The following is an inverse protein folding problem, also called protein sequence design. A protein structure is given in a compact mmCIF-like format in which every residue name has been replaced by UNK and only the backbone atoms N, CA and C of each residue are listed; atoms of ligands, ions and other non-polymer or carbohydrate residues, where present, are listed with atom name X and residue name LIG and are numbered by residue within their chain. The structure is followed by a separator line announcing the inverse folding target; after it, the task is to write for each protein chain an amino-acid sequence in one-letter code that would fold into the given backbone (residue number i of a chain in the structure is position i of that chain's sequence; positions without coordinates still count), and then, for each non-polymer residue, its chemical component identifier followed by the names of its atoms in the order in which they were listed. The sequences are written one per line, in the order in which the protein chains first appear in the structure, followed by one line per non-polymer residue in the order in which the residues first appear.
data_IF_618826361150
#
_entry.id   IF_618826361150
#
_cell.length_a   1.000
_cell.length_b   1.000
_cell.length_c   1.000
_cell.angle_alpha   90.00
_cell.angle_beta   90.00
_cell.angle_gamma   90.00
#
_symmetry.space_group_name_H-M   'P 1'
#
loop_
_entity.id
_entity.type
_entity.pdbx_description
1 polymer ?
#
# COMPACT_ATOMS: atom_id res chain seq x y z
N UNK A 1 33.37 -19.10 -52.64
CA UNK A 1 32.54 -18.22 -51.80
C UNK A 1 33.51 -16.73 -51.16
N UNK A 2 32.78 -15.88 -51.29
CA UNK A 2 33.78 -14.51 -51.23
C UNK A 2 34.22 -14.42 -49.45
N UNK A 3 35.31 -13.81 -48.96
CA UNK A 3 36.07 -13.87 -47.91
C UNK A 3 34.77 -12.43 -47.43
N UNK A 4 34.53 -11.72 -48.14
CA UNK A 4 33.79 -10.25 -48.11
C UNK A 4 32.43 -10.65 -47.27
N UNK A 5 31.48 -11.71 -47.44
CA UNK A 5 29.93 -12.04 -47.35
C UNK A 5 30.26 -12.06 -45.81
N UNK A 6 31.31 -12.58 -45.23
CA UNK A 6 31.17 -13.32 -44.00
C UNK A 6 31.35 -11.78 -42.91
N UNK A 7 31.67 -10.64 -43.36
CA UNK A 7 32.38 -9.76 -42.61
C UNK A 7 31.29 -9.09 -42.33
N UNK A 8 30.06 -8.65 -43.45
CA UNK A 8 28.71 -8.11 -43.13
C UNK A 8 27.74 -8.63 -42.30
N UNK A 9 27.31 -10.11 -42.32
CA UNK A 9 26.88 -10.84 -41.50
C UNK A 9 27.22 -10.59 -39.99
N UNK A 10 28.72 -10.40 -39.54
CA UNK A 10 29.10 -10.47 -38.30
C UNK A 10 28.85 -8.82 -37.38
N UNK A 11 29.01 -7.90 -38.34
CA UNK A 11 28.77 -6.58 -38.04
C UNK A 11 27.33 -6.56 -37.61
N UNK A 12 26.44 -7.15 -38.72
CA UNK A 12 25.01 -6.46 -38.54
C UNK A 12 24.04 -7.24 -37.30
N UNK A 13 25.12 -8.40 -36.88
CA UNK A 13 24.71 -9.21 -36.13
C UNK A 13 24.79 -8.25 -34.56
N UNK A 14 26.10 -7.95 -34.03
CA UNK A 14 26.56 -7.52 -32.99
C UNK A 14 25.62 -6.11 -32.80
N UNK A 15 25.30 -5.48 -34.06
CA UNK A 15 24.94 -4.02 -34.02
C UNK A 15 23.46 -3.76 -33.43
N UNK A 16 22.74 -5.65 -34.15
CA UNK A 16 21.15 -5.80 -33.91
C UNK A 16 21.18 -5.89 -32.18
N UNK A 17 21.95 -6.62 -31.67
CA UNK A 17 22.08 -7.08 -30.43
C UNK A 17 22.28 -5.47 -29.35
N UNK A 18 23.02 -4.54 -29.54
CA UNK A 18 23.55 -3.77 -29.62
C UNK A 18 22.28 -2.97 -29.00
N UNK A 19 21.36 -2.98 -30.30
CA UNK A 19 20.19 -2.08 -30.42
C UNK A 19 18.73 -2.22 -29.30
N UNK A 20 18.80 -3.99 -28.94
CA UNK A 20 17.79 -4.64 -28.60
C UNK A 20 18.52 -4.29 -27.13
N UNK A 21 19.71 -4.59 -26.59
CA UNK A 21 20.32 -4.32 -25.09
C UNK A 21 19.58 -2.96 -24.65
N UNK A 22 19.77 -1.70 -25.28
CA UNK A 22 19.46 -0.34 -25.65
C UNK A 22 18.11 -0.42 -25.23
N UNK A 23 16.75 -0.61 -26.18
CA UNK A 23 16.10 -0.91 -26.43
C UNK A 23 15.19 -1.76 -24.89
N UNK A 24 15.66 -2.75 -24.45
CA UNK A 24 14.84 -3.83 -23.51
C UNK A 24 15.68 -2.70 -22.38
N UNK A 25 16.68 -2.31 -21.75
CA UNK A 25 17.23 -1.09 -21.36
C UNK A 25 16.56 -0.38 -20.63
N UNK A 26 15.47 0.89 -22.06
CA UNK A 26 14.71 1.71 -22.13
C UNK A 26 13.53 1.39 -21.58
N UNK A 27 12.85 -0.12 -22.15
CA UNK A 27 11.70 -0.52 -22.19
C UNK A 27 11.96 -0.86 -20.02
N UNK A 28 12.63 -1.48 -20.16
CA UNK A 28 13.48 -1.67 -18.58
C UNK A 28 12.77 -0.70 -17.39
N UNK A 29 13.64 0.39 -18.31
CA UNK A 29 13.72 1.43 -17.40
C UNK A 29 12.34 2.71 -16.99
N UNK A 30 11.86 2.70 -18.32
CA UNK A 30 10.40 2.69 -18.53
C UNK A 30 9.10 1.91 -18.03
N UNK A 31 9.58 0.62 -17.82
CA UNK A 31 8.41 -0.13 -16.91
C UNK A 31 8.57 -0.19 -15.69
N UNK A 32 10.19 0.51 -15.40
CA UNK A 32 10.34 0.60 -13.71
C UNK A 32 10.57 1.77 -13.25
N UNK A 33 9.77 3.03 -13.89
CA UNK A 33 8.74 4.10 -13.24
C UNK A 33 8.30 3.65 -12.54
N UNK A 34 9.02 3.09 -11.17
CA UNK A 34 8.46 2.81 -9.65
C UNK A 34 7.30 4.08 -9.44
N UNK A 35 6.36 4.38 -9.15
CA UNK A 35 5.81 5.30 -8.55
C UNK A 35 6.13 5.30 -7.28
N UNK A 36 7.07 6.53 -6.54
CA UNK A 36 7.39 6.29 -5.44
C UNK A 36 5.97 6.91 -4.85
N UNK A 37 6.34 5.87 -3.74
CA UNK A 37 4.72 5.99 -2.96
C UNK A 37 4.70 6.82 -1.65
N UNK A 38 3.86 7.87 -1.97
CA UNK A 38 3.77 9.28 -0.89
C UNK A 38 3.46 8.87 0.53
N UNK A 39 4.39 8.80 1.17
CA UNK A 39 4.03 8.41 2.55
C UNK A 39 4.38 9.74 3.66
N UNK A 40 4.41 10.97 3.26
CA UNK A 40 4.17 11.72 4.12
C UNK A 40 2.98 12.82 2.99
N UNK A 41 1.84 12.71 3.81
CA UNK A 41 0.64 13.66 3.16
C UNK A 41 -0.36 14.34 3.46
N UNK A 42 -1.22 15.33 3.26
CA UNK A 42 -2.22 16.21 4.49
C UNK A 42 -3.23 14.86 4.64
N UNK A 43 -3.47 14.38 3.80
CA UNK A 43 -4.23 12.93 3.67
C UNK A 43 -4.13 11.83 4.63
N UNK A 44 -3.34 11.51 4.52
CA UNK A 44 -2.36 10.51 5.70
C UNK A 44 -2.56 10.63 7.09
N UNK A 45 -2.22 12.35 7.19
CA UNK A 45 -2.35 12.94 8.41
C UNK A 45 -3.99 13.25 8.99
N UNK A 46 -4.80 13.09 8.30
CA UNK A 46 -6.13 13.59 8.58
C UNK A 46 -6.61 12.29 9.01
N UNK A 47 -6.31 11.13 8.22
CA UNK A 47 -6.86 9.78 8.62
C UNK A 47 -6.23 9.24 10.26
N UNK A 48 -4.85 9.79 10.51
CA UNK A 48 -4.31 9.91 11.11
C UNK A 48 -4.45 10.10 12.70
N UNK A 49 -4.96 11.34 12.60
CA UNK A 49 -5.52 12.31 13.85
C UNK A 49 -7.16 11.87 13.70
N UNK A 50 -7.44 11.40 12.88
CA UNK A 50 -9.24 11.40 13.27
C UNK A 50 -9.45 9.90 13.85
N UNK A 51 -10.53 10.33 13.98
CA UNK A 51 -11.77 8.51 14.75
C UNK A 51 -12.23 8.05 13.26
N UNK A 52 -12.37 6.76 13.98
CA UNK A 52 -13.89 5.83 13.09
C UNK A 52 -15.00 6.37 14.03
N UNK A 53 -15.73 5.96 13.57
CA UNK A 53 -17.52 6.48 13.70
C UNK A 53 -17.52 5.73 15.43
N UNK A 54 -17.45 4.78 15.27
CA UNK A 54 -17.26 3.84 16.46
C UNK A 54 -16.72 4.00 17.96
N UNK A 55 -15.54 4.98 17.62
CA UNK A 55 -14.35 4.90 18.49
C UNK A 55 -14.31 6.67 18.56
N UNK A 56 -14.59 7.32 19.39
CA UNK A 56 -14.41 8.93 19.50
C UNK A 56 -13.09 9.13 20.59
N UNK A 57 -12.54 8.33 21.43
CA UNK A 57 -11.60 8.31 22.62
C UNK A 57 -10.32 8.41 22.09
N UNK A 58 -9.98 7.38 20.85
CA UNK A 58 -8.73 7.42 20.49
C UNK A 58 -8.65 7.20 18.97
N UNK A 59 -7.11 8.14 18.81
CA UNK A 59 -7.09 8.16 16.99
C UNK A 59 -7.11 6.73 16.43
N UNK A 60 -7.10 7.26 15.18
CA UNK A 60 -6.30 5.51 14.07
C UNK A 60 -4.71 5.64 14.80
N UNK A 61 -4.45 6.37 14.40
CA UNK A 61 -2.82 6.23 14.44
C UNK A 61 -2.72 5.45 16.18
N UNK A 62 -3.54 5.86 17.01
CA UNK A 62 -2.66 5.68 18.44
C UNK A 62 -3.42 4.16 18.88
N UNK A 63 -4.65 3.97 18.07
CA UNK A 63 -5.40 1.99 18.24
C UNK A 63 -4.45 1.25 17.32
N UNK A 64 -4.05 1.84 16.10
CA UNK A 64 -3.52 1.06 14.82
C UNK A 64 -1.71 0.57 14.97
N UNK A 65 -1.37 1.93 15.52
CA UNK A 65 0.16 1.62 15.85
C UNK A 65 0.41 0.08 16.95
N UNK A 66 -0.55 -0.09 18.09
CA UNK A 66 -0.02 -1.39 18.66
C UNK A 66 -0.98 -2.37 18.32
N UNK A 67 -1.82 -2.58 17.02
CA UNK A 67 -2.29 -3.75 16.88
C UNK A 67 -1.58 -4.07 15.72
N UNK A 68 -0.64 -2.92 14.90
CA UNK A 68 -0.07 -3.80 13.55
C UNK A 68 1.69 -3.70 13.79
N UNK A 69 2.07 -4.75 13.41
CA UNK A 69 3.58 -5.10 13.71
C UNK A 69 3.58 -4.03 12.49
N UNK A 70 4.87 -3.32 11.73
CA UNK A 70 5.07 -2.50 10.95
C UNK A 70 4.08 -1.77 9.96
N UNK A 71 3.45 -1.18 10.44
CA UNK A 71 2.74 -0.44 9.99
C UNK A 71 3.45 0.32 9.10
N UNK A 72 2.91 0.41 7.69
CA UNK A 72 2.96 0.93 6.32
C UNK A 72 2.41 1.72 6.00
N UNK A 73 2.09 3.35 6.18
CA UNK A 73 1.33 4.34 5.78
C UNK A 73 1.55 4.85 3.85
N UNK A 74 0.77 4.72 3.09
CA UNK A 74 0.77 5.51 1.66
C UNK A 74 -0.18 6.31 1.51
N UNK A 75 -0.33 7.19 0.54
CA UNK A 75 -1.29 8.02 -0.04
C UNK A 75 -1.07 7.77 -1.58
N UNK A 76 -2.36 7.60 -2.45
CA UNK A 76 -2.33 7.65 -3.93
C UNK A 76 -3.78 8.76 -4.33
N UNK A 77 -3.80 8.73 -5.06
CA UNK A 77 -4.99 9.30 -5.84
C UNK A 77 -5.40 8.31 -6.66
N UNK A 78 -6.96 7.52 -6.78
CA UNK A 78 -7.90 6.68 -7.58
C UNK A 78 -8.00 7.10 -9.02
N UNK A 79 -7.71 6.31 -10.11
CA UNK A 79 -8.64 6.29 -11.01
C UNK A 79 -9.51 6.65 -11.41
N UNK A 80 -10.66 7.11 -10.13
CA UNK A 80 -11.55 7.47 -9.74
C UNK A 80 -11.50 8.96 -9.64
N UNK A 81 -10.32 9.86 -9.24
CA UNK A 81 -10.13 10.65 -8.65
C UNK A 81 -10.34 10.92 -7.38
N UNK A 82 -10.30 9.67 -6.12
CA UNK A 82 -10.52 9.76 -5.20
C UNK A 82 -9.31 9.65 -4.58
N UNK A 83 -9.13 10.55 -3.03
CA UNK A 83 -7.75 10.52 -1.93
C UNK A 83 -8.42 9.36 -1.19
N UNK A 84 -6.82 8.45 -1.70
CA UNK A 84 -7.07 6.75 -1.17
C UNK A 84 -5.96 7.22 0.03
N UNK A 85 -6.02 6.68 1.14
CA UNK A 85 -4.98 6.27 2.10
C UNK A 85 -4.45 5.07 2.29
N UNK A 86 -4.07 4.36 2.37
CA UNK A 86 -3.63 3.02 2.76
C UNK A 86 -2.97 2.84 3.51
N UNK A 87 -3.13 2.07 4.53
CA UNK A 87 -2.11 1.61 6.12
C UNK A 87 -2.29 -0.25 5.43
N UNK A 88 -1.19 -0.88 5.92
CA UNK A 88 -0.62 -2.29 5.80
C UNK A 88 0.30 -2.26 6.76
N UNK A 89 0.15 -3.56 6.92
CA UNK A 89 1.05 -4.42 8.03
C UNK A 89 0.66 -5.55 8.76
N UNK A 90 1.53 -6.32 9.49
CA UNK A 90 0.97 -7.56 9.76
C UNK A 90 0.04 -7.23 11.21
N UNK A 91 -0.87 -8.13 11.53
CA UNK A 91 -1.84 -7.81 12.53
C UNK A 91 -2.41 -9.45 12.83
N UNK A 92 -2.76 -9.47 14.17
CA UNK A 92 -3.65 -11.18 14.21
C UNK A 92 -5.07 -10.37 14.42
N UNK A 93 -5.90 -11.57 13.92
CA UNK A 93 -6.95 -11.49 13.54
C UNK A 93 -7.97 -12.78 13.62
N UNK A 94 -9.58 -12.76 13.98
CA UNK A 94 -9.49 -14.44 14.19
C UNK A 94 -8.54 -15.63 14.44
N UNK A 95 -7.37 -15.11 15.66
CA UNK A 95 -6.72 -16.44 15.92
C UNK A 95 -5.42 -16.07 15.09
N UNK A 96 -5.61 -15.68 13.92
CA UNK A 96 -4.47 -15.84 12.66
C UNK A 96 -3.34 -14.69 12.53
N UNK A 97 -2.50 -14.59 12.55
CA UNK A 97 -1.20 -13.38 12.16
C UNK A 97 -1.24 -13.59 10.64
N UNK A 98 -1.92 -12.45 10.41
CA UNK A 98 -1.16 -12.36 8.75
C UNK A 98 -1.26 -10.78 8.37
N UNK A 99 -1.19 -10.78 6.73
CA UNK A 99 -1.35 -9.01 6.49
C UNK A 99 -2.70 -8.79 6.04
N UNK A 100 -2.75 -7.62 6.52
CA UNK A 100 -4.25 -6.67 6.41
C UNK A 100 -3.83 -5.11 5.63
N UNK A 101 -4.24 -4.77 4.55
CA UNK A 101 -4.27 -4.04 4.13
C UNK A 101 -6.09 -3.46 4.37
N UNK A 102 -6.00 -1.86 4.85
CA UNK A 102 -7.08 -0.74 4.99
C UNK A 102 -6.68 0.15 4.40
N UNK A 103 -8.04 0.75 3.69
CA UNK A 103 -8.14 1.68 2.67
C UNK A 103 -9.58 2.46 3.00
N UNK A 104 -8.68 4.00 3.50
CA UNK A 104 -9.63 5.16 3.52
C UNK A 104 -9.81 5.95 2.45
N UNK A 105 -10.98 6.36 2.16
CA UNK A 105 -11.18 7.31 1.21
C UNK A 105 -11.50 8.88 2.30
N UNK A 106 -10.37 10.00 2.05
CA UNK A 106 -10.73 11.14 2.59
C UNK A 106 -11.24 11.85 1.54
N UNK A 107 -12.09 13.08 1.96
CA UNK A 107 -12.45 13.87 1.26
C UNK A 107 -11.51 14.66 0.74
N UNK A 108 -11.69 15.44 -0.26
CA UNK A 108 -10.79 16.93 -0.92
C UNK A 108 -9.83 17.74 0.20
N UNK A 109 -11.07 18.48 1.37
CA UNK A 109 -10.34 19.17 1.84
C UNK A 109 -9.77 18.56 3.14
N UNK A 110 -9.99 17.29 3.50
CA UNK A 110 -8.68 16.33 4.34
C UNK A 110 -9.18 16.20 5.65
N UNK A 111 -10.81 16.65 5.80
CA UNK A 111 -11.20 16.85 7.05
C UNK A 111 -12.32 16.03 7.51
N UNK A 112 -12.46 15.11 6.47
CA UNK A 112 -13.13 13.66 6.59
C UNK A 112 -13.03 12.34 6.17
N UNK A 113 -12.90 11.41 6.97
CA UNK A 113 -12.65 10.02 5.82
C UNK A 113 -13.54 8.63 6.16
N UNK A 114 -13.67 8.11 5.55
CA UNK A 114 -14.52 6.45 5.58
C UNK A 114 -13.53 5.53 5.43
N UNK A 115 -13.67 4.25 6.15
CA UNK A 115 -12.97 3.25 5.71
C UNK A 115 -13.91 2.16 4.83
N UNK A 116 -13.36 2.64 4.01
CA UNK A 116 -13.62 1.98 2.58
C UNK A 116 -13.82 0.22 2.17
N UNK A 117 -12.36 -0.19 2.09
CA UNK A 117 -12.30 -1.20 1.97
C UNK A 117 -11.37 -2.09 2.49
N UNK A 118 -11.30 -3.46 3.46
CA UNK A 118 -10.18 -4.17 4.05
C UNK A 118 -9.87 -5.58 3.23
N UNK A 119 -8.36 -6.13 3.54
CA UNK A 119 -7.93 -7.09 3.11
C UNK A 119 -7.60 -8.02 4.45
N UNK A 120 -7.35 -9.10 4.34
CA UNK A 120 -6.81 -9.85 5.42
C UNK A 120 -5.83 -10.94 4.27
N UNK A 121 -4.93 -11.27 4.29
CA UNK A 121 -4.31 -12.49 4.02
C UNK A 121 -4.48 -12.87 2.37
N UNK A 122 -4.62 -11.65 1.42
CA UNK A 122 -5.60 -11.36 0.39
C UNK A 122 -6.81 -12.18 -0.16
N UNK A 123 -7.82 -11.65 0.90
CA UNK A 123 -9.19 -11.63 1.13
C UNK A 123 -9.50 -10.51 1.43
N UNK A 124 -10.54 -10.19 0.20
CA UNK A 124 -11.54 -8.89 0.47
C UNK A 124 -12.21 -9.04 1.38
N UNK A 125 -12.47 -8.55 2.75
CA UNK A 125 -13.16 -9.01 4.16
C UNK A 125 -14.68 -8.07 3.69
N UNK A 126 -16.02 -9.19 3.93
CA UNK A 126 -17.17 -8.67 4.05
C UNK A 126 -17.48 -7.80 5.39
N UNK A 127 -18.74 -7.10 5.82
CA UNK A 127 -19.16 -5.91 6.36
C UNK A 127 -19.19 -6.78 7.95
N UNK A 128 -19.30 -7.76 7.83
CA UNK A 128 -18.54 -8.62 9.75
C UNK A 128 -17.76 -8.99 9.95
N UNK A 129 -17.09 -9.60 8.93
CA UNK A 129 -15.42 -9.29 9.02
C UNK A 129 -14.50 -8.06 9.06
N UNK A 130 -14.99 -7.49 8.58
CA UNK A 130 -14.85 -5.68 8.79
C UNK A 130 -14.56 -4.96 10.43
N UNK A 131 -16.13 -5.44 10.40
CA UNK A 131 -16.37 -5.11 11.79
C UNK A 131 -15.42 -5.89 13.03
N UNK A 132 -15.45 -6.77 13.07
CA UNK A 132 -14.31 -7.61 13.81
C UNK A 132 -13.23 -7.28 13.79
N UNK A 133 -12.68 -6.82 12.49
CA UNK A 133 -11.37 -6.41 12.77
C UNK A 133 -11.05 -5.25 12.99
N UNK A 134 -11.52 -3.98 12.71
CA UNK A 134 -11.79 -2.78 13.65
C UNK A 134 -11.92 -3.34 15.00
N UNK A 135 -12.55 -4.24 15.71
CA UNK A 135 -13.46 -4.49 17.04
C UNK A 135 -11.94 -5.00 17.78
N UNK A 136 -11.41 -6.10 16.88
CA UNK A 136 -10.45 -6.76 17.71
C UNK A 136 -9.03 -5.37 17.59
N UNK A 137 -8.83 -4.52 16.32
CA UNK A 137 -7.29 -3.63 17.06
C UNK A 137 -7.63 -2.55 17.95
N UNK A 138 -9.18 -1.95 18.54
CA UNK A 138 -9.38 -1.29 19.58
C UNK A 138 -9.55 -2.08 20.58
N UNK A 139 -9.95 -3.47 20.91
CA UNK A 139 -9.79 -4.25 22.32
C UNK A 139 -8.05 -4.40 21.98
N UNK A 140 -7.35 -4.62 21.55
CA UNK A 140 -5.86 -4.92 21.62
C UNK A 140 -5.28 -3.59 22.08
N UNK A 141 -5.68 -2.61 21.54
CA UNK A 141 -5.20 -0.88 22.28
C UNK A 141 -5.43 -0.94 23.60
N UNK A 142 -7.00 -1.11 24.14
CA UNK A 142 -7.42 -0.69 25.41
C UNK A 142 -6.71 -2.06 26.28
N UNK A 143 -6.48 -3.17 25.93
CA UNK A 143 -5.51 -4.05 27.02
C UNK A 143 -4.52 -4.01 27.30
N UNK A 144 -3.52 -3.37 25.80
CA UNK A 144 -2.18 -2.91 26.17
C UNK A 144 -2.13 -1.73 27.35
N UNK A 145 -3.23 -0.98 26.65
CA UNK A 145 -3.05 0.46 27.79
C UNK A 145 -3.57 0.19 29.47
N UNK A 146 -4.36 -1.00 29.90
CA UNK A 146 -4.33 -1.64 31.13
C UNK A 146 -2.93 -2.52 31.19
N UNK A 147 -2.36 -2.95 30.42
CA UNK A 147 -1.04 -3.46 30.82
C UNK A 147 0.05 -3.11 31.34
N UNK A 148 -0.21 -1.47 31.26
CA UNK A 148 0.81 -0.36 31.27
C UNK A 148 0.28 0.18 32.66
N UNK A 149 -0.54 0.52 32.99
CA UNK A 149 -1.45 1.13 34.19
C UNK A 149 -0.93 0.35 35.41
#
# INVERSE_FOLDING_TARGET
MRKGDVMTLSLGNHFRVFVCVVFMGVLVGYVYNTKKDVTDNVYIDAVKQGYLANYTDVTVRDAFNYAFIEPYWRYYEAKTGQHVVELSGETSHSGEVGHAVLQFVVNEEATEFTLFAMKFNDSVLDLEQRWTLVVTVYETWQMKQLAYH
#
